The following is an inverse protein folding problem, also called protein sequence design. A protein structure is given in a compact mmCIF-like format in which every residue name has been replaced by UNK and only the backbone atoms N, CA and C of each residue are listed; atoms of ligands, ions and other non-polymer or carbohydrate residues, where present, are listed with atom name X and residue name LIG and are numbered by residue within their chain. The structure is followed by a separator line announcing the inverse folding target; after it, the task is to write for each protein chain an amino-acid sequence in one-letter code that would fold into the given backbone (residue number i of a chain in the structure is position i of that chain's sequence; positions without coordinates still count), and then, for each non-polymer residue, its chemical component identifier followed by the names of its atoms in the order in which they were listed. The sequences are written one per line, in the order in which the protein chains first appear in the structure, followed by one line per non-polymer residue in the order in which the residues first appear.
data_IF_381600244000
#
_entry.id   IF_381600244000
#
_cell.length_a   1.000
_cell.length_b   1.000
_cell.length_c   1.000
_cell.angle_alpha   90.00
_cell.angle_beta   90.00
_cell.angle_gamma   90.00
#
_symmetry.space_group_name_H-M   'P 1'
#
loop_
_entity.id
_entity.type
_entity.pdbx_description
1 polymer ?
#
# COMPACT_ATOMS: atom_id res chain seq x y z
N UNK A 1 -6.63 -16.35 15.64
CA UNK A 1 -5.66 -16.31 13.82
C UNK A 1 -5.66 -17.25 13.13
N UNK A 2 -6.78 -17.20 12.30
CA UNK A 2 -6.73 -18.56 11.47
C UNK A 2 -5.69 -18.44 10.46
N UNK A 3 -4.84 -20.07 10.52
CA UNK A 3 -4.28 -20.50 9.96
C UNK A 3 -4.08 -19.86 8.43
N UNK A 4 -4.14 -18.95 7.59
CA UNK A 4 -4.13 -18.51 6.57
C UNK A 4 -3.11 -19.07 4.99
N UNK A 5 -2.76 -20.35 5.77
CA UNK A 5 -0.96 -20.81 5.04
C UNK A 5 -1.56 -21.64 3.74
N UNK A 6 -2.49 -21.65 3.15
CA UNK A 6 -3.18 -22.09 1.82
C UNK A 6 -3.68 -21.53 1.17
N UNK A 7 -3.70 -21.07 -0.41
CA UNK A 7 -4.09 -20.63 -1.39
C UNK A 7 -5.03 -19.73 -1.04
N UNK A 8 -4.62 -18.45 -0.48
CA UNK A 8 -5.38 -16.78 -0.36
C UNK A 8 -6.10 -16.39 -1.88
N UNK A 9 -6.58 -16.43 -2.05
CA UNK A 9 -7.15 -15.46 -3.21
C UNK A 9 -6.60 -14.14 -2.56
N UNK A 10 -5.93 -13.57 -2.96
CA UNK A 10 -4.89 -12.39 -2.29
C UNK A 10 -5.54 -11.02 -2.65
N UNK A 11 -6.87 -11.19 -3.41
CA UNK A 11 -7.59 -10.11 -3.83
C UNK A 11 -7.97 -9.11 -2.33
N UNK A 12 -8.09 -9.58 -1.32
CA UNK A 12 -8.46 -8.47 -0.09
C UNK A 12 -7.09 -7.71 0.06
N UNK A 13 -5.61 -8.50 0.02
CA UNK A 13 -4.75 -7.97 0.35
C UNK A 13 -4.12 -7.16 -1.10
N UNK A 14 -4.99 -6.98 -1.81
CA UNK A 14 -4.24 -6.23 -3.43
C UNK A 14 -5.03 -4.59 -2.76
N UNK A 15 -6.26 -4.65 -1.98
CA UNK A 15 -6.85 -3.83 -1.62
C UNK A 15 -6.24 -2.92 -0.24
N UNK A 16 -5.30 -3.44 0.24
CA UNK A 16 -4.37 -2.53 1.17
C UNK A 16 -3.13 -2.09 0.53
N UNK A 17 -3.14 -0.51 1.17
CA UNK A 17 -2.21 0.55 0.15
C UNK A 17 -0.49 -0.04 0.75
N UNK A 18 -0.15 -0.92 1.44
CA UNK A 18 0.94 -1.33 1.67
C UNK A 18 0.84 -3.12 1.74
N UNK A 19 1.84 -3.88 1.72
CA UNK A 19 1.89 -5.07 1.92
C UNK A 19 3.06 -6.21 2.32
N UNK A 20 2.99 -6.39 3.69
CA UNK A 20 4.43 -6.90 3.84
C UNK A 20 3.90 -8.61 4.10
N UNK A 21 5.02 -9.18 3.92
CA UNK A 21 5.03 -10.95 3.79
C UNK A 21 6.67 -11.37 4.52
N UNK A 22 5.27 -12.85 5.01
CA UNK A 22 6.78 -13.90 5.27
C UNK A 22 7.84 -14.39 4.38
N UNK A 23 8.72 -14.83 4.94
CA UNK A 23 9.70 -15.15 4.02
C UNK A 23 9.36 -16.69 3.35
N UNK A 24 8.54 -17.37 4.16
CA UNK A 24 7.71 -18.55 3.89
C UNK A 24 6.45 -18.27 2.75
N UNK A 25 5.84 -17.24 2.86
CA UNK A 25 5.02 -16.73 1.99
C UNK A 25 4.94 -16.96 0.83
N UNK A 26 3.66 -17.60 0.01
CA UNK A 26 3.59 -17.67 -1.22
C UNK A 26 2.02 -17.15 -1.81
N UNK A 27 2.49 -16.90 -3.12
CA UNK A 27 1.34 -16.06 -3.85
C UNK A 27 0.67 -16.89 -5.01
N UNK A 28 -0.51 -16.68 -5.16
CA UNK A 28 -1.24 -18.11 -6.40
C UNK A 28 -2.16 -17.06 -6.54
N UNK A 29 -2.64 -16.59 -7.98
CA UNK A 29 -4.36 -16.68 -8.37
C UNK A 29 -4.43 -17.67 -9.40
N UNK A 30 -5.44 -18.34 -8.69
CA UNK A 30 -5.97 -19.45 -8.89
C UNK A 30 -7.04 -19.98 -9.90
N UNK A 31 -7.96 -18.36 -9.82
CA UNK A 31 -9.48 -18.69 -10.66
C UNK A 31 -9.12 -19.28 -11.87
N UNK A 32 -8.63 -19.14 -12.86
CA UNK A 32 -8.11 -19.54 -14.11
C UNK A 32 -8.30 -20.93 -14.15
N UNK A 33 -7.77 -21.69 -13.32
CA UNK A 33 -7.97 -23.12 -12.92
C UNK A 33 -9.16 -23.76 -12.73
N UNK A 34 -10.00 -23.00 -12.41
CA UNK A 34 -11.36 -23.45 -11.92
C UNK A 34 -12.19 -22.93 -13.09
N UNK A 35 -11.79 -22.45 -14.09
CA UNK A 35 -12.78 -21.60 -15.14
C UNK A 35 -13.46 -20.18 -14.85
N UNK A 36 -12.48 -19.31 -13.80
CA UNK A 36 -13.03 -18.38 -13.49
C UNK A 36 -12.22 -17.31 -13.38
N UNK A 37 -13.13 -16.10 -13.70
CA UNK A 37 -12.12 -14.66 -13.85
C UNK A 37 -11.74 -14.06 -12.10
N UNK A 38 -10.86 -13.14 -11.75
CA UNK A 38 -10.42 -12.86 -10.94
C UNK A 38 -11.43 -11.71 -10.11
N UNK A 39 -11.67 -12.15 -8.85
CA UNK A 39 -13.22 -11.83 -8.16
C UNK A 39 -12.68 -10.25 -7.34
N UNK A 40 -13.18 -10.08 -6.26
CA UNK A 40 -12.85 -8.64 -5.78
C UNK A 40 -11.85 -8.19 -5.56
N UNK A 41 -12.20 -7.33 -7.05
CA UNK A 41 -11.29 -6.67 -7.73
C UNK A 41 -9.84 -6.85 -8.27
N UNK A 42 -9.59 -8.31 -7.82
CA UNK A 42 -7.93 -9.06 -8.52
C UNK A 42 -7.62 -8.45 -9.90
N UNK A 43 -9.26 -8.15 -11.33
CA UNK A 43 -8.22 -7.97 -11.96
C UNK A 43 -8.34 -6.30 -12.19
N UNK A 44 -8.29 -5.70 -11.45
CA UNK A 44 -7.85 -4.10 -11.22
C UNK A 44 -7.41 -3.83 -9.87
N UNK A 45 -6.63 -4.08 -9.28
CA UNK A 45 -5.61 -4.20 -8.34
C UNK A 45 -4.37 -4.43 -9.04
N UNK A 46 -4.45 -6.03 -9.76
CA UNK A 46 -2.92 -6.39 -9.46
C UNK A 46 -2.18 -6.07 -10.48
N UNK A 47 -2.94 -5.66 -11.78
CA UNK A 47 -2.13 -4.60 -12.95
C UNK A 47 -1.77 -3.86 -12.84
N UNK A 48 -2.30 -3.08 -11.68
CA UNK A 48 -1.83 -1.22 -11.22
C UNK A 48 -0.41 -2.20 -10.56
N UNK A 49 -0.75 -2.47 -9.64
CA UNK A 49 0.69 -3.06 -8.89
C UNK A 49 1.81 -3.84 -9.70
N UNK A 50 1.46 -4.94 -10.63
CA UNK A 50 2.59 -5.72 -11.02
C UNK A 50 3.06 -4.99 -12.44
N UNK A 51 2.16 -4.09 -13.35
CA UNK A 51 1.87 -4.09 -14.42
C UNK A 51 1.10 -5.47 -14.61
N UNK A 52 0.53 -4.93 -16.15
CA UNK A 52 -0.45 -5.61 -17.09
C UNK A 52 0.34 -7.44 -17.55
N UNK A 53 1.44 -7.29 -17.90
CA UNK A 53 1.92 -8.19 -18.59
C UNK A 53 2.21 -9.15 -17.41
N UNK A 54 2.81 -8.86 -16.45
CA UNK A 54 3.15 -9.95 -15.06
C UNK A 54 1.78 -10.30 -14.34
N UNK A 55 0.78 -9.19 -14.26
CA UNK A 55 -0.31 -10.33 -14.20
C UNK A 55 -1.46 -10.97 -14.55
N UNK A 56 -1.06 -11.10 -16.35
CA UNK A 56 -1.87 -11.83 -16.96
C UNK A 56 -1.00 -13.35 -16.81
N UNK A 57 0.37 -13.10 -16.19
CA UNK A 57 1.40 -14.34 -16.19
C UNK A 57 0.90 -15.20 -15.06
N UNK A 58 0.95 -14.20 -14.28
CA UNK A 58 -0.14 -14.71 -12.77
C UNK A 58 -0.95 -15.46 -12.67
N UNK A 59 -2.20 -14.51 -13.59
CA UNK A 59 -3.80 -15.27 -13.48
C UNK A 59 -3.77 -16.40 -14.95
N UNK A 60 -2.86 -16.23 -15.96
CA UNK A 60 -3.08 -17.36 -16.81
C UNK A 60 -2.37 -18.57 -15.88
N UNK A 61 -0.69 -18.30 -15.94
CA UNK A 61 -0.24 -19.64 -15.71
C UNK A 61 -0.51 -20.26 -14.12
N UNK A 62 -1.93 -19.77 -13.41
CA UNK A 62 -1.92 -19.63 -11.98
C UNK A 62 -0.78 -20.44 -11.58
N UNK A 63 0.28 -20.26 -11.75
CA UNK A 63 1.87 -20.54 -10.92
C UNK A 63 1.77 -20.00 -9.57
N UNK A 64 2.85 -20.11 -8.17
CA UNK A 64 2.65 -19.89 -7.27
C UNK A 64 3.84 -19.34 -6.88
N UNK A 65 3.85 -17.57 -6.97
CA UNK A 65 5.60 -17.30 -6.71
C UNK A 65 5.81 -17.19 -5.00
N UNK A 66 7.43 -16.89 -4.66
CA UNK A 66 7.39 -16.95 -3.38
C UNK A 66 7.28 -15.22 -2.91
N UNK A 67 7.59 -15.08 -1.76
CA UNK A 67 8.57 -13.93 -0.98
C UNK A 67 9.00 -12.93 -2.14
N UNK A 68 9.90 -13.67 -2.61
CA UNK A 68 11.45 -12.85 -3.11
C UNK A 68 11.17 -12.21 -4.51
N UNK A 69 10.48 -13.03 -5.08
CA UNK A 69 9.26 -12.87 -6.43
C UNK A 69 8.56 -11.96 -5.91
N UNK A 70 7.23 -12.35 -4.78
CA UNK A 70 6.67 -10.85 -4.65
C UNK A 70 7.22 -9.84 -4.60
N UNK A 71 8.54 -9.49 -3.77
CA UNK A 71 8.80 -8.22 -3.63
C UNK A 71 9.73 -7.91 -4.80
N UNK A 72 10.42 -8.27 -5.49
CA UNK A 72 10.66 -8.17 -6.67
C UNK A 72 9.86 -7.62 -7.93
N UNK A 73 8.68 -7.67 -8.29
CA UNK A 73 7.90 -7.64 -8.60
C UNK A 73 6.53 -6.33 -7.91
N UNK A 74 7.28 -5.81 -7.00
CA UNK A 74 6.36 -4.77 -6.21
C UNK A 74 4.83 -5.52 -5.65
N UNK A 75 4.74 -7.02 -5.62
CA UNK A 75 3.38 -7.45 -4.84
C UNK A 75 3.09 -7.00 -3.65
N UNK A 76 4.47 -6.65 -3.13
CA UNK A 76 4.52 -6.62 -1.41
C UNK A 76 5.85 -5.77 -1.18
N UNK A 77 5.39 -4.55 -0.41
CA UNK A 77 6.55 -3.61 -0.07
C UNK A 77 7.80 -4.29 0.48
N UNK A 78 7.83 -5.15 1.46
CA UNK A 78 9.20 -5.78 2.35
C UNK A 78 8.36 -7.25 2.75
N UNK A 79 9.74 -8.01 2.75
CA UNK A 79 9.59 -9.52 3.61
C UNK A 79 10.35 -9.32 4.65
N UNK A 80 9.84 -10.09 5.33
CA UNK A 80 10.44 -10.35 7.13
C UNK A 80 10.91 -11.60 7.49
N UNK A 81 11.25 -12.45 8.40
CA UNK A 81 11.81 -13.56 8.66
C UNK A 81 10.39 -13.94 9.06
N UNK A 82 10.02 -15.07 9.18
CA UNK A 82 8.28 -15.73 9.48
C UNK A 82 8.51 -15.21 11.18
N UNK A 83 9.06 -15.07 12.04
CA UNK A 83 8.99 -15.01 13.68
C UNK A 83 9.16 -13.31 13.66
N UNK A 84 9.17 -12.44 12.71
CA UNK A 84 9.42 -10.86 12.99
C UNK A 84 8.81 -10.40 11.99
N UNK A 85 7.88 -11.13 11.25
CA UNK A 85 6.69 -10.38 10.52
C UNK A 85 5.64 -9.27 11.38
N UNK A 86 5.04 -9.76 12.34
CA UNK A 86 4.05 -9.08 13.50
C UNK A 86 4.90 -8.12 14.16
N UNK A 87 6.05 -8.09 14.51
CA UNK A 87 6.77 -7.31 15.05
C UNK A 87 6.96 -5.79 14.24
N UNK A 88 8.03 -6.05 13.00
CA UNK A 88 8.22 -5.12 11.88
C UNK A 88 6.94 -4.48 11.43
N UNK A 89 5.57 -5.10 11.18
CA UNK A 89 4.50 -4.52 10.45
C UNK A 89 4.08 -3.89 11.83
N UNK A 90 4.16 -3.94 12.83
CA UNK A 90 3.74 -3.16 14.27
C UNK A 90 4.26 -1.72 14.40
N UNK A 91 6.02 -2.63 14.19
CA UNK A 91 6.83 -1.22 14.10
C UNK A 91 6.70 -0.06 13.24
N UNK A 92 6.43 -0.30 11.89
CA UNK A 92 6.44 0.24 10.80
C UNK A 92 5.04 1.03 11.01
N UNK A 93 3.88 0.18 11.46
CA UNK A 93 2.67 1.01 11.26
C UNK A 93 2.67 2.16 12.62
N UNK A 94 3.38 1.97 13.84
CA UNK A 94 3.47 2.94 14.91
C UNK A 94 4.52 4.25 14.50
N UNK A 95 5.45 4.15 13.51
CA UNK A 95 6.19 4.88 12.97
C UNK A 95 5.64 5.86 11.85
N UNK A 96 4.41 4.95 11.03
CA UNK A 96 3.05 5.71 10.23
C UNK A 96 2.34 6.94 10.81
N UNK A 97 1.83 6.13 12.50
CA UNK A 97 0.94 6.51 13.03
C UNK A 97 1.12 7.52 13.62
N UNK A 98 2.71 8.20 13.57
CA UNK A 98 3.55 9.67 14.03
C UNK A 98 3.31 10.47 12.97
N UNK A 99 3.01 10.35 12.26
CA UNK A 99 2.80 11.47 11.14
C UNK A 99 1.80 11.92 11.26
N UNK A 100 1.55 13.40 10.60
CA UNK A 100 0.42 14.15 10.25
C UNK A 100 -1.07 13.66 9.44
N UNK A 101 -1.61 13.23 10.16
CA UNK A 101 -3.06 12.72 10.04
C UNK A 101 -3.66 13.42 8.55
N UNK A 102 -3.95 14.57 9.06
CA UNK A 102 -4.56 15.59 7.77
C UNK A 102 -3.73 15.15 6.63
N UNK A 103 -2.20 15.58 6.62
CA UNK A 103 -1.85 15.48 5.56
C UNK A 103 -1.36 13.88 4.68
N UNK A 104 -1.05 12.90 5.88
CA UNK A 104 -1.27 11.50 5.14
C UNK A 104 -2.50 11.28 4.41
N UNK A 105 -3.57 11.47 4.97
CA UNK A 105 -5.24 11.43 4.15
C UNK A 105 -5.25 12.09 3.28
N UNK A 106 -4.57 13.40 3.05
CA UNK A 106 -4.75 13.98 1.68
C UNK A 106 -3.63 13.34 0.65
N UNK A 107 -2.84 12.69 0.57
CA UNK A 107 -1.49 12.44 0.26
C UNK A 107 -2.20 10.65 -0.97
N UNK A 108 -2.85 10.28 0.17
CA UNK A 108 -3.16 8.95 -0.30
C UNK A 108 -4.58 9.28 -0.85
N UNK A 109 -5.88 10.24 -0.64
CA UNK A 109 -6.95 10.61 -1.65
C UNK A 109 -6.60 11.72 -3.13
N UNK A 110 -5.01 12.00 -2.93
CA UNK A 110 -4.50 12.48 -4.18
C UNK A 110 -4.09 11.56 -4.88
N UNK A 111 -3.67 10.82 -4.50
CA UNK A 111 -2.61 9.89 -5.38
C UNK A 111 -3.73 8.71 -6.21
N UNK A 112 -4.48 8.41 -5.32
CA UNK A 112 -5.52 7.41 -5.72
C UNK A 112 -5.94 8.37 -6.96
N UNK A 113 -6.54 9.47 -6.87
CA UNK A 113 -7.28 10.24 -7.75
C UNK A 113 -6.70 10.59 -8.76
N UNK A 114 -5.29 11.07 -8.92
CA UNK A 114 -4.09 11.45 -9.44
C UNK A 114 -3.85 9.91 -10.64
N UNK A 115 -4.27 8.71 -10.58
CA UNK A 115 -4.15 8.00 -11.39
C UNK A 115 -5.52 7.75 -12.22
N UNK A 116 -6.15 8.35 -11.95
CA UNK A 116 -7.48 8.40 -12.75
C UNK A 116 -7.55 9.88 -13.58
N UNK A 117 -6.86 10.67 -13.79
CA UNK A 117 -6.84 11.94 -14.06
C UNK A 117 -5.41 12.15 -15.09
N UNK A 118 -5.53 13.12 -15.70
CA UNK A 118 -3.84 14.01 -16.10
C UNK A 118 -3.02 14.35 -15.73
N UNK A 119 -1.85 14.96 -16.07
CA UNK A 119 -0.86 15.63 -15.07
C UNK A 119 -1.38 16.54 -14.62
N UNK A 120 -2.29 17.58 -15.55
CA UNK A 120 -3.16 18.84 -15.03
C UNK A 120 -3.95 18.50 -14.04
N UNK A 121 -4.74 17.61 -13.87
CA UNK A 121 -6.27 17.66 -12.94
C UNK A 121 -4.95 16.85 -11.51
N UNK A 122 -4.36 16.14 -11.66
CA UNK A 122 -3.56 15.86 -10.43
C UNK A 122 -2.70 17.30 -10.07
N UNK A 123 -2.52 18.36 -10.54
CA UNK A 123 -1.75 19.00 -9.92
C UNK A 123 -2.70 20.14 -9.38
N UNK A 124 -3.89 20.15 -10.42
CA UNK A 124 -5.26 20.93 -9.67
C UNK A 124 -5.81 20.46 -8.04
N UNK A 125 -5.46 19.36 -7.75
CA UNK A 125 -5.53 18.52 -6.68
C UNK A 125 -4.82 18.59 -5.56
N UNK A 126 -3.29 18.62 -6.00
CA UNK A 126 -2.75 19.24 -5.69
C UNK A 126 -2.38 20.44 -4.86
N UNK A 127 -3.14 21.89 -5.65
CA UNK A 127 -3.08 22.79 -5.91
C UNK A 127 -4.08 23.18 -4.45
N UNK A 128 -5.55 22.92 -4.86
CA UNK A 128 -6.82 22.88 -4.12
C UNK A 128 -6.67 22.47 -2.72
N UNK A 129 -6.00 21.17 -2.74
CA UNK A 129 -5.44 20.59 -1.07
C UNK A 129 -4.61 21.48 -0.41
N UNK A 130 -3.43 22.12 -0.67
CA UNK A 130 -2.15 22.60 -0.18
C UNK A 130 -2.77 23.61 0.77
N UNK A 131 -3.49 24.72 0.74
CA UNK A 131 -3.93 25.73 1.52
C UNK A 131 -4.14 24.87 2.94
N UNK A 132 -5.29 23.75 2.39
CA UNK A 132 -5.82 23.02 3.61
C UNK A 132 -5.34 22.39 4.36
N UNK A 133 -3.66 22.12 3.85
CA UNK A 133 -2.73 21.33 4.83
C UNK A 133 -1.56 22.61 5.43
N UNK A 134 -1.54 23.17 4.82
CA UNK A 134 -0.40 24.64 5.19
C UNK A 134 -1.39 25.61 6.63
N UNK A 135 -2.28 25.68 6.81
CA UNK A 135 -3.46 26.03 7.58
C UNK A 135 -3.71 25.02 8.82
N UNK A 136 -3.36 24.11 8.67
CA UNK A 136 -3.10 23.00 9.75
C UNK A 136 -2.05 23.23 10.66
N UNK A 137 -3.02 22.83 12.46
CA UNK A 137 -2.16 22.80 13.44
C UNK A 137 -0.42 22.38 13.64
N UNK A 138 -1.00 21.03 12.68
CA UNK A 138 0.23 20.40 12.35
C UNK A 138 1.78 20.40 11.37
N UNK A 139 1.16 21.07 10.69
CA UNK A 139 1.86 21.83 9.99
C UNK A 139 2.54 23.10 10.43
N UNK A 140 2.01 23.83 11.40
CA UNK A 140 2.87 24.91 12.33
C UNK A 140 3.51 23.49 13.27
N UNK A 141 3.18 22.90 13.81
CA UNK A 141 4.05 21.77 14.78
C UNK A 141 5.42 21.51 14.01
N UNK A 142 4.98 21.07 12.65
CA UNK A 142 6.18 20.80 11.46
C UNK A 142 7.49 21.61 11.94
N UNK A 143 6.89 22.95 11.29
CA UNK A 143 8.16 24.12 11.31
C UNK A 143 8.38 24.24 12.77
N UNK A 144 7.69 24.03 13.60
CA UNK A 144 8.48 24.86 15.19
C UNK A 144 9.28 23.68 15.31
N UNK A 145 8.70 22.34 15.49
CA UNK A 145 9.74 21.17 15.64
C UNK A 145 11.53 21.10 14.50
N UNK A 146 10.84 21.33 13.68
CA UNK A 146 11.90 21.43 12.85
C UNK A 146 13.12 22.71 12.91
N UNK A 147 12.66 24.09 13.73
CA UNK A 147 13.36 24.71 13.58
C UNK A 147 14.47 24.48 15.19
N UNK A 148 13.37 23.58 15.94
CA UNK A 148 13.95 23.61 17.42
C UNK A 148 14.34 22.25 17.62
N UNK A 149 14.87 21.57 16.57
CA UNK A 149 15.59 19.80 15.99
C UNK A 149 15.09 18.94 17.45
N UNK A 150 13.68 19.00 17.49
CA UNK A 150 13.28 18.23 17.87
C UNK A 150 11.80 17.29 17.09
N UNK A 151 11.48 15.61 17.71
CA UNK A 151 10.23 15.65 17.21
C UNK A 151 9.16 16.08 17.33
N UNK A 152 8.38 16.06 16.57
CA UNK A 152 6.85 16.77 16.28
C UNK A 152 5.64 15.74 16.61
N UNK A 153 4.66 16.55 17.01
CA UNK A 153 3.37 15.49 18.06
C UNK A 153 2.30 16.32 17.30
N UNK A 154 1.69 16.03 16.52
CA UNK A 154 0.58 15.83 15.24
C UNK A 154 -0.60 15.81 16.07
N UNK A 155 -1.28 16.51 15.72
CA UNK A 155 -3.24 16.19 16.47
C UNK A 155 -4.52 16.02 15.65
N UNK A 156 -3.39 16.29 14.37
CA UNK A 156 -4.50 16.30 12.83
C UNK A 156 -5.43 16.96 12.64
N UNK A 157 -5.11 18.14 13.19
CA UNK A 157 -5.90 19.27 13.48
C UNK A 157 -5.36 20.60 12.55
#
# INVERSE_FOLDING_TARGET
LSDWSSDVCSSDLLMCDMRFAARSAKFAETYVKMGLIPGAGGAYYLPRIVGVAKALELFWSSESIDATEALRIGLVNRVFDDDKLAEETQAFASKLARGAPLAMKLVKRILYRGLETDLRGALDLVASNMPVVRMSEDHQEAIAAFREKREPKFSGK
#
